data_IF_530318833994
#
_entry.id   IF_530318833994
#
_cell.length_a   1.000
_cell.length_b   1.000
_cell.length_c   1.000
_cell.angle_alpha   90.00
_cell.angle_beta   90.00
_cell.angle_gamma   90.00
#
_symmetry.space_group_name_H-M   'P 1'
#
loop_
_entity.id
_entity.type
_entity.pdbx_description
1 polymer ?
#
# COMPACT_ATOMS: atom_id res chain seq x y z
N UNK A 1 9.94 -74.12 -6.88
CA UNK A 1 9.50 -73.28 -5.93
C UNK A 1 10.33 -71.83 -5.93
N UNK A 2 9.09 -70.91 -6.04
CA UNK A 2 9.29 -69.24 -6.88
C UNK A 2 9.08 -68.90 -5.52
N UNK A 3 9.98 -68.28 -4.81
CA UNK A 3 9.70 -66.95 -3.83
C UNK A 3 9.79 -65.51 -4.19
N UNK A 4 8.58 -64.99 -3.75
CA UNK A 4 7.97 -63.28 -4.28
C UNK A 4 8.33 -63.09 -3.07
N UNK A 5 8.70 -62.11 -3.29
CA UNK A 5 9.47 -60.86 -2.42
C UNK A 5 8.18 -60.15 -2.24
N UNK A 6 7.70 -59.57 -1.17
CA UNK A 6 6.49 -58.73 -0.97
C UNK A 6 7.89 -57.27 -0.26
N UNK A 7 7.65 -56.37 -1.38
CA UNK A 7 8.58 -55.31 -0.76
C UNK A 7 7.23 -54.09 -0.19
N UNK A 8 7.48 -54.09 1.12
CA UNK A 8 6.27 -52.74 1.90
C UNK A 8 7.25 -51.90 1.90
N UNK A 9 6.96 -50.63 1.10
CA UNK A 9 7.19 -49.32 0.95
C UNK A 9 7.18 -48.74 2.24
N UNK A 10 7.47 -48.08 3.14
CA UNK A 10 7.18 -47.20 4.36
C UNK A 10 6.75 -46.14 3.39
N UNK A 11 5.68 -45.43 3.42
CA UNK A 11 5.45 -44.00 3.11
C UNK A 11 6.28 -43.11 4.25
N UNK A 12 6.76 -42.48 4.66
CA UNK A 12 7.19 -41.08 5.82
C UNK A 12 6.53 -40.27 5.26
N UNK A 13 5.52 -39.67 5.92
CA UNK A 13 5.03 -38.38 5.88
C UNK A 13 5.67 -37.62 6.30
N UNK A 14 6.57 -36.64 6.17
CA UNK A 14 7.47 -35.56 6.63
C UNK A 14 6.11 -34.08 6.68
N UNK A 15 5.19 -33.90 7.88
CA UNK A 15 4.83 -32.91 8.12
C UNK A 15 5.74 -31.53 8.27
N UNK A 16 5.68 -31.10 6.52
CA UNK A 16 6.29 -29.83 7.11
C UNK A 16 6.17 -28.62 8.30
N UNK A 17 6.62 -28.55 8.95
CA UNK A 17 6.06 -27.71 10.14
C UNK A 17 6.69 -26.21 9.62
N UNK A 18 5.21 -25.65 9.07
CA UNK A 18 5.61 -24.41 9.07
C UNK A 18 5.50 -23.49 9.70
N UNK A 19 6.75 -22.65 9.89
CA UNK A 19 6.60 -21.50 11.29
C UNK A 19 5.25 -20.81 11.17
N UNK A 20 4.71 -20.67 12.09
CA UNK A 20 3.73 -19.70 12.57
C UNK A 20 4.25 -18.60 13.08
N UNK A 21 4.35 -17.37 11.90
CA UNK A 21 3.93 -16.36 12.42
C UNK A 21 3.68 -15.44 13.13
N UNK A 22 3.55 -15.17 14.76
CA UNK A 22 2.62 -14.54 15.20
C UNK A 22 3.02 -13.05 14.89
N UNK A 23 1.88 -12.62 13.71
CA UNK A 23 1.86 -11.34 13.46
C UNK A 23 0.99 -10.43 14.99
N UNK A 24 2.00 -9.80 15.65
CA UNK A 24 0.92 -9.02 16.77
C UNK A 24 1.46 -7.42 15.97
N UNK A 25 0.55 -6.82 15.48
CA UNK A 25 0.66 -5.16 15.29
C UNK A 25 -0.33 -4.87 15.25
N UNK A 26 -0.39 -4.34 16.60
CA UNK A 26 -1.66 -3.43 16.71
C UNK A 26 -0.78 -2.14 17.32
N UNK A 27 0.46 -1.55 16.64
CA UNK A 27 1.04 -0.42 16.93
C UNK A 27 0.49 0.82 15.63
N UNK A 28 0.59 1.76 15.88
CA UNK A 28 -0.26 2.79 14.91
C UNK A 28 0.91 2.67 14.26
N UNK A 29 0.13 2.30 12.62
CA UNK A 29 0.78 2.04 11.42
C UNK A 29 1.03 3.74 10.55
N UNK A 30 2.33 4.09 10.46
CA UNK A 30 2.21 5.50 9.66
C UNK A 30 3.44 4.34 8.49
N UNK A 31 3.01 5.65 7.44
CA UNK A 31 4.14 5.50 6.49
C UNK A 31 4.96 6.55 6.54
N UNK A 32 6.01 6.37 6.92
CA UNK A 32 7.51 6.86 7.48
C UNK A 32 7.78 7.67 6.40
N UNK A 33 8.50 8.88 5.90
CA UNK A 33 9.00 9.59 4.51
C UNK A 33 9.70 10.81 5.05
N UNK A 34 10.70 11.02 3.92
CA UNK A 34 11.66 11.89 4.47
C UNK A 34 12.13 12.78 3.59
N UNK A 35 13.05 13.87 3.06
CA UNK A 35 13.80 13.91 2.19
C UNK A 35 15.22 13.43 1.87
N UNK A 36 15.07 13.00 0.46
CA UNK A 36 17.14 12.12 0.66
C UNK A 36 17.36 12.58 -1.19
N UNK A 37 17.89 13.05 -1.53
CA UNK A 37 18.64 13.50 -3.13
C UNK A 37 17.50 14.54 -3.46
N UNK A 38 17.19 15.23 -3.26
CA UNK A 38 16.02 15.83 -3.73
C UNK A 38 14.71 15.14 -4.23
N UNK A 39 14.39 14.18 -3.60
CA UNK A 39 13.17 13.66 -3.74
C UNK A 39 12.09 13.25 -2.03
N UNK A 40 11.03 12.94 -2.07
CA UNK A 40 9.86 12.11 -0.91
C UNK A 40 10.93 10.45 -1.51
N UNK A 41 11.78 10.34 -0.20
CA UNK A 41 11.68 8.75 0.16
C UNK A 41 10.85 8.39 1.54
N UNK A 42 10.50 7.19 1.02
CA UNK A 42 9.50 6.36 2.30
C UNK A 42 10.31 5.03 2.68
N UNK A 43 10.20 5.63 4.03
CA UNK A 43 11.14 4.46 4.78
C UNK A 43 10.61 3.35 5.01
N UNK A 44 11.09 2.05 4.90
CA UNK A 44 10.26 0.66 5.58
C UNK A 44 9.88 0.54 7.05
N UNK A 45 8.98 0.47 7.19
CA UNK A 45 7.94 0.24 8.43
C UNK A 45 8.65 -1.01 9.47
N UNK A 46 9.39 -0.41 10.43
CA UNK A 46 10.19 -0.98 11.36
C UNK A 46 9.36 -2.84 11.61
N UNK A 47 9.96 -3.89 11.60
CA UNK A 47 9.59 -5.34 11.76
C UNK A 47 8.36 -5.20 10.56
N UNK A 48 8.40 -4.85 9.41
CA UNK A 48 7.81 -5.04 8.40
C UNK A 48 8.77 -6.23 7.38
N UNK A 49 8.93 -7.80 7.22
CA UNK A 49 9.90 -8.31 6.62
C UNK A 49 9.84 -8.55 4.94
N UNK A 50 7.70 -7.74 4.60
CA UNK A 50 7.95 -7.64 3.15
C UNK A 50 8.33 -6.14 2.45
N UNK A 51 9.01 -5.75 2.74
CA UNK A 51 9.67 -4.81 2.46
C UNK A 51 10.14 -4.73 0.61
N UNK A 52 9.53 -5.23 -0.06
CA UNK A 52 9.33 -4.17 -0.93
C UNK A 52 8.89 -3.33 -0.46
N UNK A 53 10.14 -1.71 -0.77
CA UNK A 53 9.66 -0.61 0.26
C UNK A 53 8.83 0.28 -0.25
N UNK A 54 7.41 -0.52 -0.98
CA UNK A 54 6.15 0.56 -1.47
C UNK A 54 5.05 -0.29 -1.03
N UNK A 55 5.17 -0.97 0.05
CA UNK A 55 3.41 -1.33 0.13
C UNK A 55 3.46 -1.16 1.72
N UNK A 56 1.95 0.16 2.17
CA UNK A 56 1.71 -0.50 3.50
C UNK A 56 0.50 -0.79 3.57
N UNK A 57 0.17 -0.98 4.98
CA UNK A 57 -1.16 -1.91 5.28
C UNK A 57 -2.15 -0.99 5.84
N UNK A 58 -3.53 -0.83 6.24
CA UNK A 58 -4.41 -1.01 6.56
C UNK A 58 -5.75 -2.13 6.80
N UNK A 59 -6.20 -1.83 7.88
CA UNK A 59 -7.68 -2.80 8.39
C UNK A 59 -8.83 -1.96 8.27
N UNK A 60 -9.99 -2.24 7.81
CA UNK A 60 -11.27 -1.84 7.85
C UNK A 60 -11.97 -2.97 8.42
N UNK A 61 -12.82 -2.12 9.85
CA UNK A 61 -13.44 -3.33 10.85
C UNK A 61 -14.67 -3.72 9.84
N UNK A 62 -14.98 -5.17 9.84
CA UNK A 62 -16.00 -5.26 8.66
C UNK A 62 -17.35 -5.42 8.92
N UNK A 63 -17.43 -4.93 10.84
CA UNK A 63 -19.18 -4.59 11.24
C UNK A 63 -18.78 -3.60 12.76
N UNK A 64 -20.10 -3.38 13.06
CA UNK A 64 -20.26 -2.59 14.14
C UNK A 64 -19.92 -1.09 13.59
N UNK A 65 -19.83 0.08 14.59
CA UNK A 65 -20.03 1.42 14.43
C UNK A 65 -18.92 1.82 13.80
N UNK A 66 -17.47 1.30 13.24
CA UNK A 66 -16.54 1.98 12.30
C UNK A 66 -16.08 1.23 11.57
N UNK A 67 -17.32 0.10 11.20
CA UNK A 67 -17.52 -0.63 9.65
C UNK A 67 -17.05 -0.14 8.70
N UNK A 68 -16.35 -0.62 7.98
CA UNK A 68 -15.76 0.13 6.91
C UNK A 68 -14.81 1.93 7.05
N UNK A 69 -14.24 1.82 8.20
CA UNK A 69 -13.47 2.97 8.33
C UNK A 69 -12.44 2.52 9.23
N UNK A 70 -11.22 3.66 8.52
CA UNK A 70 -10.06 3.46 9.36
C UNK A 70 -9.51 4.96 8.76
N UNK A 71 -8.16 5.12 9.68
CA UNK A 71 -7.20 6.07 9.35
C UNK A 71 -6.24 5.66 9.85
N UNK A 72 -6.01 4.43 9.67
CA UNK A 72 -4.33 3.73 9.38
C UNK A 72 -4.02 3.04 7.93
N UNK A 73 -2.91 3.19 7.19
CA UNK A 73 -1.41 3.55 8.06
C UNK A 73 -1.98 5.44 7.91
N UNK A 74 -1.26 6.02 9.17
CA UNK A 74 -1.18 7.31 8.96
C UNK A 74 0.21 7.92 8.16
N UNK A 75 0.31 8.77 8.42
CA UNK A 75 2.00 9.24 7.70
C UNK A 75 2.55 10.23 8.29
N UNK A 76 3.70 10.01 8.31
CA UNK A 76 4.85 10.58 9.43
C UNK A 76 6.19 10.68 8.49
N UNK A 77 6.68 11.79 9.22
CA UNK A 77 8.33 12.13 9.10
C UNK A 77 8.47 13.23 10.27
N UNK A 78 9.52 12.68 11.43
CA UNK A 78 9.75 13.24 12.62
C UNK A 78 11.16 14.01 12.63
N UNK A 79 11.26 14.94 12.47
CA UNK A 79 12.51 15.98 12.82
C UNK A 79 13.44 15.24 14.42
N UNK A 80 12.85 14.95 15.00
CA UNK A 80 13.73 14.20 16.10
C UNK A 80 14.38 13.30 15.99
N UNK A 81 14.08 12.15 14.54
CA UNK A 81 14.95 11.11 14.57
C UNK A 81 14.96 11.28 13.11
N UNK A 82 16.01 12.49 12.53
CA UNK A 82 16.80 13.13 11.70
C UNK A 82 15.93 12.64 10.18
N UNK A 83 14.38 12.67 10.58
CA UNK A 83 13.52 12.21 9.01
C UNK A 83 12.78 13.33 8.68
N UNK A 84 12.46 14.30 9.59
CA UNK A 84 11.56 15.51 9.30
C UNK A 84 12.15 16.54 8.46
N UNK A 85 10.65 16.77 7.55
CA UNK A 85 11.06 17.49 6.25
C UNK A 85 11.35 18.92 6.68
N UNK A 86 10.91 20.21 5.50
CA UNK A 86 11.26 21.50 5.92
C UNK A 86 10.43 22.13 6.70
N UNK A 87 9.87 23.15 7.76
CA UNK A 87 9.15 23.69 7.97
C UNK A 87 7.89 24.33 8.10
N UNK A 88 7.00 23.99 7.58
CA UNK A 88 5.93 24.44 6.71
C UNK A 88 5.26 23.62 5.51
N UNK A 89 6.21 22.92 5.23
CA UNK A 89 6.05 22.10 3.81
C UNK A 89 4.75 21.56 3.74
N UNK A 90 4.06 21.24 2.60
CA UNK A 90 2.70 20.77 2.86
C UNK A 90 2.65 19.19 1.80
N UNK A 91 2.10 18.41 2.35
CA UNK A 91 2.47 16.89 1.58
C UNK A 91 1.04 16.61 1.02
N UNK A 92 1.13 16.58 0.10
CA UNK A 92 -0.02 16.20 -0.61
C UNK A 92 0.31 14.62 -1.45
N UNK A 93 -0.86 14.01 -1.82
CA UNK A 93 -0.78 12.45 -2.59
C UNK A 93 -1.32 12.95 -4.06
N UNK A 94 -1.01 11.78 -4.99
CA UNK A 94 -1.07 11.95 -6.51
C UNK A 94 -1.83 10.36 -6.53
N UNK A 95 -3.07 9.81 -7.01
CA UNK A 95 -3.76 8.87 -6.90
C UNK A 95 -3.15 8.71 -8.79
N UNK A 96 -2.44 7.04 -8.97
CA UNK A 96 -1.63 7.37 -10.10
C UNK A 96 -2.95 6.47 -11.00
N UNK A 97 -3.64 5.58 -10.75
CA UNK A 97 -4.52 4.67 -11.07
C UNK A 97 -5.94 4.62 -10.25
N UNK A 98 -6.56 3.73 -10.99
CA UNK A 98 -7.73 3.17 -10.78
C UNK A 98 -7.45 2.36 -9.02
N UNK A 99 -8.73 1.74 -8.65
CA UNK A 99 -8.77 1.14 -7.44
C UNK A 99 -8.44 -0.25 -7.56
N UNK A 100 -7.46 -0.65 -7.63
CA UNK A 100 -6.87 -2.56 -6.88
C UNK A 100 -8.00 -3.36 -6.45
N UNK A 101 -8.23 -4.31 -6.78
CA UNK A 101 -8.79 -5.33 -5.59
C UNK A 101 -8.67 -6.47 -5.95
N UNK A 102 -7.70 -6.97 -5.07
CA UNK A 102 -7.39 -8.41 -4.85
C UNK A 102 -8.02 -9.44 -4.04
N UNK A 103 -8.57 -10.40 -4.49
CA UNK A 103 -9.38 -11.70 -3.45
C UNK A 103 -8.98 -13.24 -4.52
N UNK A 104 -9.22 -14.22 -3.33
CA UNK A 104 -8.91 -15.16 -3.79
C UNK A 104 -7.94 -15.82 -4.70
N UNK A 105 -6.34 -14.83 -4.10
CA UNK A 105 -4.94 -15.35 -4.97
C UNK A 105 -5.13 -14.34 -6.32
N UNK A 106 -6.11 -13.88 -7.05
CA UNK A 106 -5.69 -12.81 -8.04
C UNK A 106 -6.32 -11.31 -7.95
N UNK A 107 -5.59 -10.67 -8.81
CA UNK A 107 -6.16 -9.17 -9.00
C UNK A 107 -7.48 -9.37 -10.15
N UNK A 108 -8.42 -8.92 -9.71
CA UNK A 108 -9.60 -8.02 -10.90
C UNK A 108 -10.03 -6.64 -10.50
N UNK A 109 -10.86 -6.45 -11.09
CA UNK A 109 -11.52 -5.28 -11.02
C UNK A 109 -12.60 -5.12 -10.08
N UNK A 110 -12.87 -3.85 -8.74
CA UNK A 110 -13.68 -4.06 -7.72
C UNK A 110 -15.21 -4.23 -8.46
N UNK A 111 -16.42 -3.85 -7.82
CA UNK A 111 -17.79 -4.00 -8.29
C UNK A 111 -17.22 -2.27 -8.64
N UNK A 112 -18.13 -1.88 -9.84
CA UNK A 112 -18.83 -0.43 -10.30
C UNK A 112 -18.85 0.67 -9.03
N UNK A 113 -19.42 0.37 -8.36
CA UNK A 113 -20.06 0.79 -7.37
C UNK A 113 -19.16 0.79 -5.90
N UNK A 114 -18.41 0.19 -5.86
CA UNK A 114 -17.46 0.22 -4.64
C UNK A 114 -16.64 1.47 -4.80
N UNK A 115 -16.11 2.23 -4.34
CA UNK A 115 -14.76 3.20 -3.95
C UNK A 115 -14.25 3.35 -2.43
N UNK A 116 -13.09 3.76 -2.81
CA UNK A 116 -12.07 4.52 -1.14
C UNK A 116 -12.36 5.88 -1.88
N UNK A 117 -12.99 5.89 -0.37
CA UNK A 117 -13.48 7.48 -0.17
C UNK A 117 -12.21 8.02 0.92
N UNK A 118 -11.12 9.29 0.42
CA UNK A 118 -10.28 9.44 1.28
C UNK A 118 -10.69 10.78 1.55
N UNK A 119 -10.64 10.85 3.14
CA UNK A 119 -11.20 12.09 3.79
C UNK A 119 -10.24 12.78 3.84
N UNK A 120 -9.87 14.14 3.15
CA UNK A 120 -9.07 14.79 3.25
C UNK A 120 -9.14 15.64 4.48
N UNK A 121 -7.51 16.38 4.93
CA UNK A 121 -7.85 17.30 6.15
C UNK A 121 -8.13 19.10 5.51
N UNK A 122 -9.07 18.98 5.47
CA UNK A 122 -9.66 20.67 5.46
C UNK A 122 -9.76 20.78 3.46
N UNK A 123 -9.76 19.68 2.80
CA UNK A 123 -10.01 19.98 1.39
C UNK A 123 -11.35 18.84 0.95
N UNK A 124 -11.85 18.92 -0.27
CA UNK A 124 -12.60 17.85 -1.18
C UNK A 124 -12.44 16.59 -0.50
N UNK A 125 -12.69 15.32 -0.52
CA UNK A 125 -12.87 14.04 -0.57
C UNK A 125 -12.44 13.40 -2.02
N UNK A 126 -11.17 12.88 -2.14
CA UNK A 126 -10.77 11.85 -2.92
C UNK A 126 -11.70 10.34 -3.23
N UNK A 127 -12.27 10.10 -4.09
CA UNK A 127 -13.30 8.82 -4.64
C UNK A 127 -12.37 8.32 -5.47
N UNK A 128 -11.57 7.18 -4.98
CA UNK A 128 -11.06 5.95 -5.93
C UNK A 128 -11.84 4.58 -6.03
N UNK A 129 -12.17 4.36 -7.70
CA UNK A 129 -12.64 3.60 -8.17
C UNK A 129 -12.17 3.01 -9.30
N UNK A 130 -13.35 2.01 -9.88
CA UNK A 130 -12.39 1.22 -10.85
C UNK A 130 -12.12 1.60 -12.24
N UNK A 131 -12.80 2.87 -12.30
CA UNK A 131 -12.53 3.78 -13.63
C UNK A 131 -12.31 5.34 -13.54
N UNK A 132 -11.91 5.81 -12.42
CA UNK A 132 -11.44 7.20 -11.63
C UNK A 132 -9.80 7.16 -12.17
N UNK A 133 -9.59 6.62 -12.69
CA UNK A 133 -8.08 6.80 -13.06
C UNK A 133 -6.87 7.86 -11.78
N UNK A 134 -6.04 8.48 -13.17
CA UNK A 134 -4.98 9.02 -12.22
C UNK A 134 -5.68 10.63 -11.72
N UNK A 135 -5.37 11.33 -10.73
CA UNK A 135 -6.20 12.03 -9.97
C UNK A 135 -5.06 13.01 -9.07
N UNK A 136 -4.30 14.27 -9.82
CA UNK A 136 -2.90 14.79 -9.48
C UNK A 136 -3.70 15.75 -7.74
N UNK A 137 -2.93 15.62 -6.48
CA UNK A 137 -2.76 16.41 -5.75
C UNK A 137 -2.41 17.92 -6.02
N UNK A 138 -2.45 18.90 -4.75
CA UNK A 138 -1.97 20.36 -5.42
C UNK A 138 -1.57 20.43 -4.04
N UNK A 139 -0.40 20.51 -3.80
CA UNK A 139 0.25 21.30 -2.53
C UNK A 139 0.12 22.71 -2.53
N UNK A 140 -0.67 23.64 -3.49
CA UNK A 140 -1.25 24.70 -3.27
C UNK A 140 -3.12 24.59 -3.79
N UNK A 141 -3.88 26.08 -3.18
CA UNK A 141 -4.95 26.26 -3.39
C UNK A 141 -5.55 25.54 -4.83
N UNK A 142 -6.66 24.65 -4.53
CA UNK A 142 -7.83 24.23 -4.14
C UNK A 142 -7.28 23.09 -3.02
N UNK A 143 -5.73 22.75 -2.65
CA UNK A 143 -5.55 21.95 -1.84
C UNK A 143 -6.05 20.64 -2.16
N UNK A 144 -6.12 20.15 -3.12
CA UNK A 144 -6.33 18.80 -3.67
C UNK A 144 -5.43 17.60 -3.12
N UNK A 145 -5.95 16.58 -2.34
CA UNK A 145 -5.34 15.14 -1.82
C UNK A 145 -4.51 15.97 -0.80
N UNK A 146 -4.62 16.99 -0.20
CA UNK A 146 -3.64 17.72 0.99
C UNK A 146 -3.91 16.48 1.62
N UNK A 147 -2.73 15.79 2.40
CA UNK A 147 -2.27 15.28 3.57
C UNK A 147 -2.27 15.96 4.80
N UNK A 148 -1.63 17.13 4.58
CA UNK A 148 -1.09 18.27 5.83
C UNK A 148 -0.07 18.90 5.19
N UNK A 149 0.07 19.54 6.81
CA UNK A 149 1.55 20.33 6.53
C UNK A 149 2.37 20.25 7.71
N UNK A 150 3.36 20.15 7.35
CA UNK A 150 4.76 20.19 9.00
C UNK A 150 4.93 21.59 9.65
N UNK A 151 4.83 20.81 11.01
CA UNK A 151 4.73 22.08 11.94
C UNK A 151 6.52 23.36 11.85
N UNK A 152 6.25 24.04 12.73
CA UNK A 152 7.76 24.95 12.82
C UNK A 152 9.08 24.34 12.63
N UNK A 153 9.31 22.90 13.45
CA UNK A 153 10.61 21.97 13.48
C UNK A 153 10.03 21.36 12.04
N UNK A 154 9.56 21.07 11.01
CA UNK A 154 9.59 20.24 10.45
C UNK A 154 9.15 18.95 11.09
N UNK A 155 8.08 18.55 11.63
CA UNK A 155 7.67 17.39 12.34
C UNK A 155 6.14 17.47 11.40
N UNK A 156 5.96 15.80 10.92
CA UNK A 156 4.82 15.62 10.22
C UNK A 156 3.90 14.59 10.76
N UNK A 157 2.87 14.36 11.48
CA UNK A 157 2.28 13.58 11.95
C UNK A 157 0.77 13.73 11.59
N UNK A 158 -0.08 12.92 10.33
CA UNK A 158 -1.17 13.12 9.93
C UNK A 158 -1.81 11.85 9.43
N UNK A 159 -3.38 11.77 9.79
CA UNK A 159 -3.94 10.70 9.55
C UNK A 159 -4.80 11.48 8.66
N UNK A 160 -5.69 11.02 7.48
CA UNK A 160 -6.73 10.73 6.62
C UNK A 160 -7.35 10.03 6.86
N UNK A 161 -8.83 10.15 6.45
CA UNK A 161 -9.80 8.97 6.69
C UNK A 161 -10.24 8.00 5.73
N UNK A 162 -9.48 6.59 5.69
CA UNK A 162 -10.34 5.90 4.54
C UNK A 162 -11.59 5.34 4.84
N UNK A 163 -12.40 5.41 4.06
CA UNK A 163 -13.48 4.76 3.69
C UNK A 163 -14.07 3.66 2.77
N UNK A 164 -14.33 2.55 3.18
CA UNK A 164 -14.65 1.58 1.63
C UNK A 164 -16.17 1.48 1.60
N UNK A 165 -16.38 2.00 0.81
CA UNK A 165 -18.31 2.90 0.22
C UNK A 165 -18.57 1.70 -0.95
N UNK A 166 -19.74 1.91 -0.97
CA UNK A 166 -20.69 1.20 -2.49
C UNK A 166 -22.05 2.27 -2.69
N UNK A 167 -22.27 2.77 -3.37
CA UNK A 167 -23.13 4.09 -3.56
C UNK A 167 -24.62 3.26 -3.74
N UNK A 168 -24.78 2.06 -3.62
CA UNK A 168 -26.00 1.47 -3.01
C UNK A 168 -25.91 1.30 -1.76
N UNK A 169 -25.51 1.17 -0.80
CA UNK A 169 -25.14 1.14 0.60
C UNK A 169 -24.65 -0.15 0.90
N UNK A 170 -24.92 -1.02 -0.19
CA UNK A 170 -24.82 -2.38 0.48
C UNK A 170 -23.13 -2.82 0.84
N UNK A 171 -23.09 -4.22 1.88
CA UNK A 171 -21.76 -4.30 1.93
C UNK A 171 -20.91 -4.22 1.03
N UNK A 172 -19.59 -4.21 0.69
CA UNK A 172 -18.59 -4.14 -0.22
C UNK A 172 -18.49 -5.92 -0.43
N UNK A 173 -17.57 -6.29 -1.38
CA UNK A 173 -16.79 -7.71 -0.97
C UNK A 173 -15.92 -7.86 0.19
N UNK A 174 -15.57 -8.90 0.72
CA UNK A 174 -14.32 -9.72 0.93
C UNK A 174 -12.90 -9.02 0.32
N UNK A 175 -11.81 -8.81 0.24
CA UNK A 175 -11.00 -8.80 -0.48
C UNK A 175 -9.74 -7.50 -0.01
N UNK A 176 -8.71 -7.87 -0.63
CA UNK A 176 -7.35 -6.35 -0.11
C UNK A 176 -7.92 -5.51 -1.31
N UNK A 177 -8.10 -4.00 -0.88
CA UNK A 177 -8.67 -3.17 -1.93
C UNK A 177 -6.96 -1.78 -1.63
N UNK A 178 -6.56 -1.54 -3.38
CA UNK A 178 -5.26 -0.90 -3.39
C UNK A 178 -5.08 0.05 -3.96
N UNK A 179 -4.65 1.43 -3.36
CA UNK A 179 -4.85 2.65 -3.72
C UNK A 179 -3.28 2.69 -4.49
N UNK A 180 -3.00 3.23 -5.41
CA UNK A 180 -1.50 3.30 -6.16
C UNK A 180 -1.43 4.71 -5.75
N UNK A 181 -0.53 5.14 -5.19
CA UNK A 181 -0.38 6.75 -4.98
C UNK A 181 0.86 6.70 -5.26
N UNK A 182 1.55 8.36 -5.72
CA UNK A 182 2.74 9.02 -5.08
C UNK A 182 2.71 10.46 -3.91
N UNK A 183 4.06 10.71 -3.22
CA UNK A 183 3.99 12.06 -2.55
C UNK A 183 4.25 13.03 -3.36
N UNK A 184 3.96 14.39 -2.98
CA UNK A 184 4.25 15.08 -3.60
C UNK A 184 4.54 16.52 -2.20
N UNK A 185 4.83 17.65 -2.51
CA UNK A 185 5.32 18.32 -1.78
C UNK A 185 5.45 19.68 -2.60
N UNK A 186 5.53 20.65 -1.25
CA UNK A 186 5.66 22.12 -2.17
C UNK A 186 7.39 22.43 -1.69
N UNK A 187 7.48 21.71 -1.15
CA UNK A 187 9.50 21.99 -0.55
C UNK A 187 10.05 22.00 -2.18
N UNK A 188 10.51 23.18 -2.65
CA UNK A 188 11.21 23.78 -4.02
C UNK A 188 13.09 22.88 -4.13
N UNK A 189 12.43 22.22 -5.36
CA UNK A 189 13.55 21.25 -6.06
C UNK A 189 13.38 19.77 -5.16
N UNK A 190 12.62 19.67 -4.49
CA UNK A 190 12.03 17.89 -4.15
C UNK A 190 11.36 17.42 -4.63
N UNK A 191 11.39 16.39 -5.48
CA UNK A 191 10.59 15.37 -6.49
C UNK A 191 10.18 14.99 -5.84
N UNK A 192 8.35 14.33 -6.27
CA UNK A 192 7.60 13.52 -5.90
C UNK A 192 8.03 12.22 -5.92
N UNK A 193 7.53 11.59 -4.80
CA UNK A 193 8.14 9.86 -4.27
C UNK A 193 7.91 9.10 -5.15
N UNK A 194 9.17 7.81 -5.54
CA UNK A 194 8.62 6.59 -6.55
C UNK A 194 6.80 6.26 -6.11
N UNK A 195 6.24 5.78 -6.69
CA UNK A 195 4.92 5.26 -6.30
C UNK A 195 4.75 3.91 -5.58
N UNK A 196 3.80 3.93 -5.01
CA UNK A 196 3.75 3.37 -4.04
C UNK A 196 2.04 2.70 -3.34
N UNK A 197 2.01 1.88 -3.18
CA UNK A 197 0.73 0.91 -2.90
C UNK A 197 0.00 1.31 -1.24
N UNK A 198 -0.92 2.00 -1.09
CA UNK A 198 -1.66 1.59 -0.13
C UNK A 198 -2.82 0.75 0.03
N UNK A 199 -2.44 -0.43 1.30
CA UNK A 199 -3.47 -2.25 0.58
C UNK A 199 -4.75 -1.68 1.99
N UNK A 200 -5.38 -2.19 2.06
CA UNK A 200 -6.59 -2.32 3.21
C UNK A 200 -7.12 -4.33 3.26
N UNK A 201 -6.84 -4.25 3.97
CA UNK A 201 -7.86 -5.40 4.49
C UNK A 201 -9.12 -5.34 4.88
N UNK A 202 -10.34 -6.10 3.76
CA UNK A 202 -11.40 -5.87 4.31
C UNK A 202 -12.18 -7.40 4.74
N UNK A 203 -11.79 -8.40 5.39
CA UNK A 203 -12.22 -9.29 5.97
C UNK A 203 -11.91 -10.82 5.19
N UNK A 204 -10.39 -10.52 4.86
CA UNK A 204 -9.86 -11.59 4.62
C UNK A 204 -9.20 -12.13 6.14
N UNK A 205 -8.67 -13.39 5.84
CA UNK A 205 -7.86 -14.21 6.73
C UNK A 205 -6.46 -13.24 6.93
N UNK A 206 -5.79 -13.17 7.96
CA UNK A 206 -4.08 -12.83 8.18
C UNK A 206 -3.40 -13.30 6.90
N UNK A 207 -3.40 -15.12 6.77
CA UNK A 207 -3.00 -15.74 5.39
C UNK A 207 -2.95 -15.10 4.09
N UNK A 208 -4.50 -14.63 4.04
CA UNK A 208 -4.95 -14.10 2.76
C UNK A 208 -4.35 -12.86 2.12
N UNK A 209 -4.84 -11.75 3.25
CA UNK A 209 -3.96 -10.88 3.50
C UNK A 209 -2.44 -10.86 3.20
N UNK A 210 -1.59 -11.29 3.94
CA UNK A 210 -0.47 -11.52 3.41
C UNK A 210 -0.30 -11.93 1.97
N UNK A 211 -0.73 -12.82 1.53
CA UNK A 211 -0.56 -13.27 0.25
C UNK A 211 -1.01 -11.89 -0.68
N UNK A 212 -2.18 -11.13 -0.27
CA UNK A 212 -2.56 -9.97 -1.15
C UNK A 212 -1.47 -9.17 -1.00
N UNK A 213 -0.84 -8.87 0.02
CA UNK A 213 0.64 -7.71 -0.18
C UNK A 213 1.36 -8.18 -0.55
N UNK A 214 2.23 -10.00 -1.02
CA UNK A 214 2.99 -10.19 -1.67
C UNK A 214 2.62 -10.16 -2.98
N UNK A 215 1.37 -10.08 -3.45
CA UNK A 215 0.80 -9.86 -4.80
C UNK A 215 0.98 -8.27 -5.12
N UNK A 216 0.53 -7.44 -4.38
CA UNK A 216 0.65 -6.07 -4.27
C UNK A 216 2.29 -5.24 -4.90
N UNK A 217 3.22 -5.78 -3.87
CA UNK A 217 4.78 -6.02 -4.08
C UNK A 217 5.40 -6.44 -5.13
N UNK A 218 4.72 -7.43 -5.61
CA UNK A 218 4.81 -8.25 -6.86
C UNK A 218 4.83 -7.34 -8.24
N UNK A 219 3.93 -6.49 -8.00
CA UNK A 219 3.63 -5.26 -9.22
C UNK A 219 4.59 -4.76 -9.35
N UNK A 220 5.52 -4.45 -8.33
CA UNK A 220 7.06 -3.65 -8.74
C UNK A 220 8.29 -4.20 -8.89
N UNK A 221 7.93 -5.47 -9.29
CA UNK A 221 9.05 -6.27 -9.81
C UNK A 221 9.02 -6.40 -11.41
N UNK A 222 10.09 -5.71 -11.80
CA UNK A 222 9.95 -6.46 -13.62
C UNK A 222 9.34 -7.40 -13.66
N UNK A 223 8.75 -7.44 -14.51
CA UNK A 223 7.79 -8.85 -14.86
C UNK A 223 8.83 -9.61 -15.53
N UNK A 224 10.28 -9.18 -16.02
CA UNK A 224 10.71 -9.56 -17.23
C UNK A 224 12.48 -9.22 -16.46
N UNK A 225 12.89 -10.69 -16.17
CA UNK A 225 14.66 -10.91 -15.79
C UNK A 225 15.32 -9.57 -17.24
N UNK A 226 15.76 -8.81 -16.63
CA UNK A 226 16.90 -8.31 -17.62
C UNK A 226 16.33 -6.95 -18.02
N UNK A 227 14.75 -6.56 -17.52
CA UNK A 227 14.08 -5.47 -18.09
C UNK A 227 14.47 -4.31 -16.62
N UNK A 228 15.28 -3.88 -16.35
CA UNK A 228 15.79 -2.96 -15.67
C UNK A 228 15.04 -1.70 -16.10
N UNK A 229 14.70 -0.95 -16.77
CA UNK A 229 13.80 0.23 -17.32
C UNK A 229 12.43 0.29 -16.32
N UNK A 230 11.92 -1.71 -16.77
CA UNK A 230 10.43 -1.53 -16.49
C UNK A 230 9.59 -1.23 -17.36
N UNK A 231 10.06 -1.24 -18.72
CA UNK A 231 8.89 -1.10 -19.73
C UNK A 231 8.19 -2.61 -20.29
N UNK A 232 8.03 -3.15 -19.67
CA UNK A 232 7.76 -4.73 -19.91
C UNK A 232 8.49 -5.14 -21.40
N UNK A 233 9.73 -4.54 -21.57
CA UNK A 233 10.73 -5.51 -22.88
C UNK A 233 11.73 -5.67 -22.33
N UNK A 234 12.53 -6.29 -22.59
CA UNK A 234 14.36 -6.61 -22.64
C UNK A 234 14.98 -6.13 -23.53
N UNK A 235 15.43 -5.34 -23.69
CA UNK A 235 16.38 -4.24 -25.05
C UNK A 235 17.72 -3.88 -24.33
N UNK A 236 18.33 -3.12 -25.70
CA UNK A 236 19.35 -2.33 -25.40
C UNK A 236 19.11 -1.04 -24.15
N UNK A 237 17.93 -0.55 -24.22
CA UNK A 237 17.33 0.46 -22.97
C UNK A 237 18.05 0.09 -21.51
N UNK A 238 17.66 -1.11 -21.46
CA UNK A 238 18.22 -1.99 -20.00
C UNK A 238 19.62 -1.83 -19.58
N UNK A 239 20.59 -1.83 -20.40
CA UNK A 239 21.67 -1.51 -20.56
C UNK A 239 21.83 -0.19 -19.82
N UNK A 240 21.06 0.74 -19.60
CA UNK A 240 21.76 2.18 -20.13
C UNK A 240 21.10 3.39 -18.45
N UNK A 241 20.03 2.41 -17.84
CA UNK A 241 19.63 2.77 -16.78
C UNK A 241 20.65 2.88 -15.52
#
# INVERSE_FOLDING_TARGET
MSFHRCSLTLLASVAALLPQQLFAQAAHSDAIFKYVDAQIELLPSPGQEYSSQRVWTGEWDVGGFFAQDTNQPGWASEAVGGQGIGPGDIVAYNVLDNLYYWNEGVFASPDPQVHVRVQNNGSSDTLVDHASGAQPGSVAAPFVNTIGQADGIGDFHKHVRYKLEHDSGATPSFGAYGLSLSLSTNASGVADSEPLFLIFNFGLSQQDFAAAANAYAELFTPSLPGDFNGDGSVDAADYTV
#
